data_IF_259265009938
#
_entry.id   IF_259265009938
#
_cell.length_a   1.000
_cell.length_b   1.000
_cell.length_c   1.000
_cell.angle_alpha   90.00
_cell.angle_beta   90.00
_cell.angle_gamma   90.00
#
_symmetry.space_group_name_H-M   'P 1'
#
loop_
_entity.id
_entity.type
_entity.pdbx_description
1 polymer ?
#
# COMPACT_ATOMS: atom_id res chain seq x y z
N UNK A 1 5.45 13.59 -7.51
CA UNK A 1 5.82 12.37 -6.48
C UNK A 1 4.38 11.47 -5.62
N UNK A 2 4.56 10.76 -5.04
CA UNK A 2 3.55 10.04 -4.18
C UNK A 2 3.91 10.23 -2.55
N UNK A 3 2.89 10.65 -1.80
CA UNK A 3 2.88 11.13 -0.65
C UNK A 3 2.98 9.56 0.50
N UNK A 4 3.44 9.62 0.95
CA UNK A 4 3.32 8.53 1.90
C UNK A 4 2.36 7.97 2.09
N UNK A 5 1.98 6.39 1.46
CA UNK A 5 0.47 5.64 1.51
C UNK A 5 1.04 4.08 1.39
N UNK A 6 -0.15 2.88 1.99
CA UNK A 6 0.01 2.11 1.68
C UNK A 6 -0.88 1.14 0.76
N UNK A 7 -0.63 0.32 -0.25
CA UNK A 7 -1.48 -0.33 -1.47
C UNK A 7 -2.69 -1.14 -0.60
N UNK A 8 -4.12 -0.71 -1.17
CA UNK A 8 -5.18 -1.10 -1.09
C UNK A 8 -5.39 -2.44 -1.85
N UNK A 9 -4.10 -2.98 -2.52
CA UNK A 9 -4.24 -4.25 -3.19
C UNK A 9 -3.80 -5.53 -2.19
N UNK A 10 -3.78 -6.56 -3.15
CA UNK A 10 -3.52 -7.43 -2.61
C UNK A 10 -1.61 -7.82 -2.49
N UNK A 11 -0.81 -7.77 -3.67
CA UNK A 11 0.44 -7.11 -3.98
C UNK A 11 0.35 -6.13 -4.96
N UNK A 12 1.32 -5.67 -4.89
CA UNK A 12 1.88 -4.47 -6.00
C UNK A 12 3.15 -4.78 -6.47
N UNK A 13 3.31 -5.11 -7.79
CA UNK A 13 4.33 -5.31 -8.42
C UNK A 13 4.68 -4.21 -9.15
N UNK A 14 5.74 -3.17 -8.97
CA UNK A 14 6.75 -2.40 -9.59
C UNK A 14 7.88 -2.48 -10.28
N UNK A 15 8.02 -2.02 -11.57
CA UNK A 15 8.25 -1.89 -12.40
C UNK A 15 9.14 -0.13 -12.56
N UNK A 16 10.53 0.12 -12.50
CA UNK A 16 10.87 1.63 -12.13
C UNK A 16 11.86 1.55 -13.39
N UNK A 17 12.14 2.52 -13.49
CA UNK A 17 13.60 2.88 -14.09
C UNK A 17 14.87 3.11 -13.08
N UNK A 18 15.64 3.10 -13.65
CA UNK A 18 17.17 3.40 -13.08
C UNK A 18 17.12 5.02 -12.09
N UNK A 19 16.32 5.91 -12.17
CA UNK A 19 16.43 7.24 -11.76
C UNK A 19 15.97 6.54 -10.35
N UNK A 20 16.37 6.89 -9.44
CA UNK A 20 15.79 6.62 -7.61
C UNK A 20 14.48 7.73 -7.67
N UNK A 21 14.25 7.38 -6.30
CA UNK A 21 13.03 8.10 -5.86
C UNK A 21 11.61 7.52 -5.25
N UNK A 22 11.95 6.11 -5.30
CA UNK A 22 10.97 5.49 -4.30
C UNK A 22 11.74 5.22 -2.56
N UNK A 23 10.79 5.52 -1.99
CA UNK A 23 11.13 5.46 -0.09
C UNK A 23 10.31 4.32 0.29
N UNK A 24 10.78 3.81 0.91
CA UNK A 24 9.94 2.67 1.71
C UNK A 24 10.28 2.80 3.42
N UNK A 25 9.35 2.53 4.42
CA UNK A 25 9.35 2.59 5.78
C UNK A 25 9.46 1.33 6.42
N UNK A 26 11.22 1.01 7.13
CA UNK A 26 11.51 0.08 7.80
C UNK A 26 10.48 -0.15 9.29
N UNK A 27 10.18 -1.18 9.73
CA UNK A 27 9.67 -1.45 10.86
C UNK A 27 10.20 -0.58 11.94
N UNK A 28 11.56 -0.12 12.04
CA UNK A 28 12.44 1.06 12.76
C UNK A 28 11.71 2.15 12.70
N UNK A 29 11.00 2.38 11.76
CA UNK A 29 10.73 4.16 11.53
C UNK A 29 11.32 4.34 9.51
N UNK A 30 12.31 4.00 10.18
CA UNK A 30 13.67 4.54 9.19
C UNK A 30 13.04 4.47 7.46
N UNK A 31 13.38 5.61 6.61
CA UNK A 31 13.07 5.45 5.38
C UNK A 31 14.10 5.40 4.75
N UNK A 32 14.08 4.14 3.74
CA UNK A 32 15.27 3.63 2.69
C UNK A 32 14.89 3.71 1.05
N UNK A 33 16.09 4.02 0.67
CA UNK A 33 15.66 3.75 -0.81
C UNK A 33 16.28 2.30 -1.22
N UNK A 34 14.88 1.83 -1.44
CA UNK A 34 15.24 0.01 -1.98
C UNK A 34 16.07 0.11 -3.16
N UNK A 35 17.37 -0.80 -3.03
CA UNK A 35 18.17 -0.80 -3.70
C UNK A 35 17.58 -1.14 -5.30
N UNK A 36 18.05 -0.78 -6.56
CA UNK A 36 17.63 -1.35 -7.97
C UNK A 36 18.28 -2.43 -8.25
N UNK A 37 17.98 -3.60 -8.46
CA UNK A 37 18.38 -4.56 -9.10
C UNK A 37 17.67 -4.78 -10.55
N UNK A 38 19.00 -4.99 -11.67
CA UNK A 38 18.49 -4.97 -13.26
C UNK A 38 17.24 -5.84 -13.56
N UNK A 39 16.76 -6.25 -14.19
CA UNK A 39 15.49 -7.77 -14.56
C UNK A 39 14.89 -7.68 -13.42
N UNK A 40 14.72 -7.03 -12.52
CA UNK A 40 13.63 -7.53 -11.41
C UNK A 40 12.35 -6.36 -11.58
N UNK A 41 11.93 -7.15 -10.52
CA UNK A 41 10.52 -6.05 -10.20
C UNK A 41 10.56 -6.18 -8.64
N UNK A 42 10.00 -4.97 -8.15
CA UNK A 42 10.06 -4.44 -7.14
C UNK A 42 8.63 -5.29 -6.26
N UNK A 43 8.38 -6.50 -5.22
CA UNK A 43 6.78 -6.20 -4.60
C UNK A 43 6.90 -5.59 -3.80
N UNK A 44 5.70 -5.37 -3.08
CA UNK A 44 5.30 -5.21 -1.91
C UNK A 44 4.10 -5.55 -1.73
N UNK A 45 3.48 -5.92 -0.46
CA UNK A 45 2.10 -6.54 0.11
C UNK A 45 1.63 -5.63 0.22
N UNK A 46 0.12 -5.37 0.22
CA UNK A 46 -0.82 -4.22 0.35
C UNK A 46 -1.85 -4.70 1.36
N UNK A 47 -2.76 -3.68 1.96
CA UNK A 47 -3.28 -4.12 2.67
C UNK A 47 -4.37 -5.35 2.97
N UNK A 48 -4.88 -5.99 2.00
CA UNK A 48 -5.29 -7.24 1.93
C UNK A 48 -5.01 -8.39 2.24
N UNK A 49 -2.89 -8.57 2.06
CA UNK A 49 -2.70 -9.28 2.56
C UNK A 49 -2.71 -9.59 3.87
N UNK A 50 -2.15 -8.26 4.45
CA UNK A 50 -2.19 -7.88 5.81
C UNK A 50 -2.90 -8.15 6.50
N UNK A 51 -4.69 -7.94 5.93
CA UNK A 51 -5.92 -8.34 6.78
C UNK A 51 -5.94 -10.06 6.58
N UNK A 52 -5.47 -10.54 5.71
CA UNK A 52 -5.75 -11.93 5.70
C UNK A 52 -4.79 -12.94 6.40
N UNK A 53 -3.53 -11.97 7.09
CA UNK A 53 -2.58 -12.60 7.73
C UNK A 53 -2.56 -12.09 9.06
N UNK A 54 -3.74 -11.62 9.47
CA UNK A 54 -4.04 -11.40 10.62
C UNK A 54 -2.90 -10.75 11.08
N UNK A 55 -2.36 -9.56 10.61
CA UNK A 55 -1.04 -8.57 10.99
C UNK A 55 -0.03 -9.09 11.02
N UNK A 56 -0.10 -10.70 10.38
CA UNK A 56 1.73 -10.99 10.33
C UNK A 56 2.56 -10.85 9.05
N UNK A 57 1.80 -10.23 7.93
CA UNK A 57 2.53 -9.66 7.18
C UNK A 57 2.16 -8.13 6.82
N UNK A 58 2.75 -7.38 7.52
CA UNK A 58 2.43 -5.59 7.19
C UNK A 58 2.53 -4.92 5.50
N UNK A 59 1.60 -4.27 5.44
CA UNK A 59 1.43 -3.72 4.25
C UNK A 59 2.68 -2.26 4.45
N UNK A 60 3.78 -2.42 4.04
CA UNK A 60 4.42 -1.33 3.72
C UNK A 60 4.23 -0.19 3.51
N UNK A 61 4.40 1.38 4.43
CA UNK A 61 4.29 2.33 3.66
C UNK A 61 5.53 2.89 2.98
N UNK A 62 4.78 3.57 1.57
CA UNK A 62 6.29 4.19 0.89
C UNK A 62 5.69 5.33 -0.09
N UNK A 63 6.50 5.88 -0.71
CA UNK A 63 6.02 6.68 -1.43
C UNK A 63 7.46 7.34 -2.51
N UNK A 64 6.88 8.11 -3.01
CA UNK A 64 7.84 8.89 -4.02
C UNK A 64 8.39 10.18 -3.83
N UNK A 65 9.66 10.75 -3.73
CA UNK A 65 10.41 11.35 -3.54
C UNK A 65 10.99 12.14 -5.32
N UNK A 66 10.64 12.85 -5.78
CA UNK A 66 11.43 13.57 -7.37
C UNK A 66 11.69 14.37 -6.36
N UNK A 67 13.38 14.75 -7.09
CA UNK A 67 14.54 15.60 -6.63
C UNK A 67 14.28 15.69 -8.57
N UNK A 68 14.58 16.64 -8.80
CA UNK A 68 14.71 17.56 -9.82
C UNK A 68 15.72 17.26 -10.82
N UNK A 69 15.73 16.57 -12.02
CA UNK A 69 16.97 16.53 -13.22
C UNK A 69 16.99 15.63 -14.15
N UNK A 70 15.87 14.42 -13.90
CA UNK A 70 16.19 13.37 -14.87
C UNK A 70 14.81 12.50 -14.35
N UNK A 71 14.36 12.24 -15.76
CA UNK A 71 12.74 12.07 -16.15
C UNK A 71 12.68 10.49 -15.57
N UNK A 72 11.88 10.37 -14.12
CA UNK A 72 11.63 8.74 -13.58
C UNK A 72 10.32 8.35 -14.41
N UNK A 73 10.46 7.22 -14.71
CA UNK A 73 9.51 6.40 -14.84
C UNK A 73 9.42 5.14 -13.98
N UNK A 74 7.68 4.96 -13.54
CA UNK A 74 7.64 3.61 -13.07
C UNK A 74 6.24 3.22 -13.23
N UNK A 75 6.13 1.71 -13.47
CA UNK A 75 4.72 1.32 -13.80
C UNK A 75 4.13 0.29 -12.77
N UNK A 76 3.10 0.39 -11.91
CA UNK A 76 2.77 -0.43 -10.87
C UNK A 76 1.86 -1.38 -11.80
N UNK A 77 1.75 -2.51 -10.91
CA UNK A 77 0.58 -3.07 -11.42
C UNK A 77 -0.36 -4.10 -9.92
N UNK A 78 -1.45 -3.38 -9.70
CA UNK A 78 -2.02 -3.89 -8.33
C UNK A 78 -2.80 -4.83 -8.28
N UNK A 79 -2.46 -5.69 -8.22
CA UNK A 79 -2.98 -7.54 -8.01
C UNK A 79 -4.09 -7.49 -6.81
N UNK A 80 -5.13 -7.44 -7.61
CA UNK A 80 -6.29 -7.33 -6.47
C UNK A 80 -7.25 -8.35 -6.35
N UNK A 81 -8.20 -9.25 -5.62
CA UNK A 81 -9.20 -9.81 -5.55
C UNK A 81 -10.56 -9.41 -6.36
N UNK A 82 -11.31 -10.05 -6.61
CA UNK A 82 -12.60 -10.03 -7.06
C UNK A 82 -13.37 -9.43 -6.36
N UNK A 83 -13.88 -8.38 -6.42
CA UNK A 83 -14.98 -7.35 -5.73
C UNK A 83 -15.96 -8.30 -5.23
N UNK A 84 -16.77 -9.15 -4.99
CA UNK A 84 -17.29 -10.07 -4.31
C UNK A 84 -16.94 -11.18 -3.72
N UNK A 85 -15.25 -11.21 -3.73
CA UNK A 85 -14.50 -11.85 -2.91
C UNK A 85 -14.90 -11.37 -1.34
N UNK A 86 -14.89 -12.63 -0.20
CA UNK A 86 -14.72 -12.09 0.92
C UNK A 86 -13.29 -12.25 1.30
N UNK A 87 -13.17 -11.62 2.21
CA UNK A 87 -11.33 -11.25 2.89
C UNK A 87 -11.98 -11.58 4.04
N UNK A 88 -11.39 -12.47 4.63
CA UNK A 88 -11.47 -13.46 5.94
C UNK A 88 -9.68 -13.24 6.15
N UNK A 89 -9.66 -14.02 7.80
CA UNK A 89 -8.26 -13.75 8.45
C UNK A 89 -8.08 -15.73 7.69
N UNK A 90 -6.85 -15.90 7.40
CA UNK A 90 -6.63 -17.09 6.89
C UNK A 90 -6.46 -18.19 8.18
N UNK A 91 -7.32 -19.52 8.28
CA UNK A 91 -7.22 -20.11 9.66
C UNK A 91 -5.77 -20.45 10.18
N UNK A 92 -4.81 -20.70 9.24
CA UNK A 92 -3.15 -20.77 9.86
C UNK A 92 -3.18 -19.53 10.49
N UNK A 93 -3.40 -18.53 10.22
CA UNK A 93 -2.77 -16.70 10.76
C UNK A 93 -3.94 -16.63 12.03
N UNK A 94 -4.29 -17.55 12.49
CA UNK A 94 -5.01 -17.17 14.10
C UNK A 94 -5.11 -18.14 14.90
N UNK A 95 -5.63 -18.30 16.16
CA UNK A 95 -5.56 -19.17 17.34
C UNK A 95 -5.77 -18.91 18.25
N UNK A 96 -6.32 -19.58 19.81
CA UNK A 96 -6.72 -19.41 20.88
C UNK A 96 -5.88 -18.07 21.34
N UNK A 97 -4.55 -17.95 21.38
CA UNK A 97 -3.56 -16.99 21.41
C UNK A 97 -3.39 -15.42 20.93
N UNK A 98 -3.94 -16.21 19.43
CA UNK A 98 -3.83 -14.78 18.60
C UNK A 98 -5.25 -14.88 17.63
N UNK A 99 -6.26 -14.03 18.22
CA UNK A 99 -7.84 -14.09 17.66
C UNK A 99 -7.35 -13.74 16.77
N UNK A 100 -8.76 -13.89 15.30
CA UNK A 100 -8.93 -13.10 14.29
C UNK A 100 -9.09 -11.25 14.93
N UNK A 101 -8.14 -10.52 14.29
CA UNK A 101 -8.88 -9.19 14.68
C UNK A 101 -8.95 -8.46 13.25
N UNK A 102 -9.90 -9.66 12.15
CA UNK A 102 -10.05 -8.22 11.37
C UNK A 102 -11.48 -9.19 11.06
N UNK A 103 -12.39 -8.40 11.40
CA UNK A 103 -13.92 -9.41 10.77
C UNK A 103 -13.70 -9.32 9.15
N UNK A 104 -14.81 -10.42 8.62
CA UNK A 104 -14.67 -10.95 7.68
C UNK A 104 -15.54 -9.82 6.49
N UNK A 105 -15.08 -9.17 5.64
CA UNK A 105 -15.84 -8.38 4.82
C UNK A 105 -15.63 -8.47 3.31
N UNK A 106 -16.53 -7.98 2.47
CA UNK A 106 -16.49 -7.91 0.64
C UNK A 106 -14.91 -6.92 0.58
N UNK A 107 -14.54 -7.62 -0.26
CA UNK A 107 -13.05 -6.80 -0.98
C UNK A 107 -13.79 -5.40 -1.66
N UNK A 108 -15.18 -5.24 -2.31
CA UNK A 108 -15.71 -4.21 -2.78
C UNK A 108 -16.04 -3.43 -2.21
N UNK A 109 -16.39 -3.61 -0.29
CA UNK A 109 -17.16 -2.49 0.69
C UNK A 109 -15.73 -2.10 1.21
N UNK A 110 -14.53 -3.35 1.18
CA UNK A 110 -12.69 -2.63 2.09
C UNK A 110 -12.63 -1.46 0.90
N UNK A 111 -12.37 -1.40 -0.33
CA UNK A 111 -12.01 -0.39 -1.55
C UNK A 111 -12.95 0.98 -1.35
N UNK A 112 -14.41 0.51 -2.04
CA UNK A 112 -15.15 1.69 -1.33
C UNK A 112 -15.08 2.47 -0.18
N UNK A 113 -14.98 1.83 1.18
CA UNK A 113 -14.51 2.69 2.42
C UNK A 113 -13.26 3.60 2.19
N UNK A 114 -12.20 2.76 1.42
CA UNK A 114 -11.05 3.45 1.26
C UNK A 114 -11.05 4.55 0.35
N UNK A 115 -11.86 4.71 -0.45
CA UNK A 115 -12.12 5.37 -1.19
C UNK A 115 -13.16 6.56 -1.00
N UNK A 116 -13.81 6.40 0.19
CA UNK A 116 -14.74 7.21 0.98
C UNK A 116 -13.51 7.99 2.08
N UNK A 117 -12.88 7.68 2.32
CA UNK A 117 -11.93 8.11 3.39
C UNK A 117 -10.72 8.83 2.86
N UNK A 118 -10.40 8.59 1.49
CA UNK A 118 -9.42 9.62 0.87
C UNK A 118 -9.73 10.25 -0.04
N UNK A 119 -10.34 10.43 -0.47
CA UNK A 119 -11.08 10.72 -1.87
C UNK A 119 -12.43 11.88 -1.43
N UNK A 120 -13.68 12.03 -0.46
CA UNK A 120 -14.08 12.92 -0.10
C UNK A 120 -14.19 13.88 0.10
N UNK A 121 -12.93 14.47 0.49
CA UNK A 121 -12.33 15.43 0.52
C UNK A 121 -12.19 16.09 -0.79
N UNK A 122 -11.98 15.53 -2.15
CA UNK A 122 -12.08 16.26 -3.56
C UNK A 122 -12.71 16.74 -4.24
N UNK A 123 -14.24 16.73 -3.01
CA UNK A 123 -15.76 17.15 -3.66
C UNK A 123 -15.49 18.92 -3.96
N UNK A 124 -14.92 19.03 -2.72
CA UNK A 124 -14.60 20.94 -2.42
C UNK A 124 -13.16 21.06 -3.34
N UNK A 125 -13.82 21.78 -4.78
CA UNK A 125 -12.70 22.32 -5.72
C UNK A 125 -11.70 22.66 -5.32
N UNK A 126 -10.10 22.48 -5.77
CA UNK A 126 -8.95 22.90 -5.40
C UNK A 126 -7.83 22.74 -4.08
N UNK A 127 -8.20 21.85 -3.03
CA UNK A 127 -7.58 22.33 -1.45
C UNK A 127 -7.38 20.61 -1.42
N UNK A 128 -5.90 20.42 -1.77
CA UNK A 128 -5.77 18.85 -1.56
C UNK A 128 -5.00 19.31 -0.13
N UNK A 129 -5.71 18.26 0.74
CA UNK A 129 -5.15 18.16 2.31
C UNK A 129 -3.82 18.69 2.48
N UNK A 130 -3.18 19.47 2.73
CA UNK A 130 -1.29 19.68 2.86
C UNK A 130 -1.33 19.18 4.14
N UNK A 131 -2.04 18.96 4.67
CA UNK A 131 -1.63 18.69 6.60
C UNK A 131 -2.12 17.36 7.01
N UNK A 132 -1.86 16.18 5.97
CA UNK A 132 -2.16 14.84 6.62
C UNK A 132 -0.09 14.58 6.88
N UNK A 133 0.72 14.82 6.61
CA UNK A 133 2.16 14.67 6.16
C UNK A 133 2.70 15.36 7.27
N UNK A 134 2.28 15.89 8.57
CA UNK A 134 3.07 16.07 9.58
C UNK A 134 3.58 15.12 11.15
N UNK A 135 4.20 14.61 11.14
CA UNK A 135 5.22 13.63 11.85
C UNK A 135 4.26 12.52 11.73
#
# INVERSE_FOLDING_TARGET
GAGPHTDNSFLTILARSEVPGLAVRLPSGEWISPPLIPGTYLVNIGNIIRRMSNDRFMSTPHGVIVEGGADRYSMAYFHSPNVKCTIEVVPSCADADNPPKHEPALYGDLVKGFYAANYSHQRKYGEAPRDQYKD
#
